data_IF_787183572132
#
_entry.id   IF_787183572132
#
_cell.length_a   1.000
_cell.length_b   1.000
_cell.length_c   1.000
_cell.angle_alpha   90.00
_cell.angle_beta   90.00
_cell.angle_gamma   90.00
#
_symmetry.space_group_name_H-M   'P 1'
#
loop_
_entity.id
_entity.type
_entity.pdbx_description
1 polymer ?
#
# COMPACT_ATOMS: atom_id res chain seq x y z
N UNK A 5 3.74 8.84 -15.76
CA UNK A 5 3.03 8.57 -17.01
C UNK A 5 1.62 9.13 -16.90
N UNK A 6 0.62 8.34 -17.31
CA UNK A 6 -0.78 8.71 -17.10
C UNK A 6 -1.34 8.03 -15.86
N UNK A 7 -0.70 8.32 -14.71
CA UNK A 7 -1.24 7.86 -13.45
C UNK A 7 -2.55 8.59 -13.15
N UNK A 8 -2.60 9.90 -13.40
CA UNK A 8 -3.82 10.67 -13.16
C UNK A 8 -5.02 10.05 -13.86
N UNK A 9 -4.84 9.61 -15.11
CA UNK A 9 -5.95 9.01 -15.84
C UNK A 9 -6.38 7.70 -15.19
N UNK A 10 -5.42 6.82 -14.89
CA UNK A 10 -5.77 5.51 -14.32
C UNK A 10 -6.44 5.66 -12.96
N UNK A 11 -5.93 6.58 -12.12
CA UNK A 11 -6.57 6.89 -10.85
C UNK A 11 -8.02 7.32 -11.08
N UNK A 12 -8.27 8.11 -12.13
CA UNK A 12 -9.60 8.66 -12.33
C UNK A 12 -10.60 7.59 -12.76
N UNK A 13 -10.19 6.65 -13.63
CA UNK A 13 -11.12 5.60 -14.04
C UNK A 13 -11.66 4.81 -12.86
N UNK A 14 -10.81 4.55 -11.86
CA UNK A 14 -11.24 3.78 -10.69
C UNK A 14 -12.23 4.56 -9.84
N UNK A 15 -11.90 5.83 -9.56
CA UNK A 15 -12.83 6.73 -8.90
C UNK A 15 -14.19 6.71 -9.59
N UNK A 16 -14.21 6.98 -10.90
CA UNK A 16 -15.46 7.16 -11.61
C UNK A 16 -16.27 5.87 -11.62
N UNK A 17 -15.60 4.71 -11.67
CA UNK A 17 -16.32 3.44 -11.70
C UNK A 17 -16.93 3.11 -10.35
N UNK A 18 -16.20 3.36 -9.26
CA UNK A 18 -16.78 3.14 -7.94
C UNK A 18 -17.97 4.06 -7.72
N UNK A 19 -17.82 5.33 -8.09
CA UNK A 19 -18.88 6.31 -7.86
C UNK A 19 -20.10 6.02 -8.70
N UNK A 20 -19.91 5.44 -9.90
CA UNK A 20 -21.05 5.04 -10.73
C UNK A 20 -21.77 3.86 -10.12
N UNK A 21 -21.05 2.97 -9.46
CA UNK A 21 -21.69 1.85 -8.79
C UNK A 21 -22.54 2.36 -7.64
N UNK A 22 -21.99 3.30 -6.85
CA UNK A 22 -22.77 3.90 -5.77
C UNK A 22 -23.98 4.65 -6.34
N UNK A 23 -23.78 5.35 -7.44
CA UNK A 23 -24.90 6.08 -8.02
C UNK A 23 -26.03 5.14 -8.45
N UNK A 24 -25.69 4.06 -9.16
CA UNK A 24 -26.71 3.07 -9.55
C UNK A 24 -27.51 2.61 -8.34
N UNK A 25 -26.82 2.27 -7.23
CA UNK A 25 -27.49 1.72 -6.07
C UNK A 25 -28.42 2.75 -5.43
N UNK A 26 -27.94 3.97 -5.25
CA UNK A 26 -28.81 5.02 -4.70
C UNK A 26 -29.94 5.37 -5.65
N UNK A 27 -29.69 5.30 -6.95
CA UNK A 27 -30.78 5.60 -7.87
C UNK A 27 -31.92 4.60 -7.73
N UNK A 28 -31.60 3.31 -7.66
CA UNK A 28 -32.65 2.28 -7.57
C UNK A 28 -33.59 2.53 -6.41
N UNK A 29 -33.08 3.06 -5.30
CA UNK A 29 -33.88 3.13 -4.08
C UNK A 29 -34.31 4.55 -3.78
N UNK A 30 -34.17 5.47 -4.75
CA UNK A 30 -34.25 6.91 -4.51
C UNK A 30 -35.66 7.41 -4.22
N UNK A 31 -36.68 6.57 -4.25
CA UNK A 31 -38.01 6.99 -3.91
C UNK A 31 -38.50 6.43 -2.58
N UNK A 32 -37.66 5.68 -1.87
CA UNK A 32 -38.00 5.30 -0.50
C UNK A 32 -37.44 6.33 0.46
N UNK A 33 -38.32 6.86 1.30
CA UNK A 33 -37.94 7.83 2.32
C UNK A 33 -37.09 7.16 3.39
N UNK A 34 -35.99 7.77 3.82
CA UNK A 34 -35.44 9.05 3.33
C UNK A 34 -34.29 8.85 2.34
N UNK A 35 -34.20 7.72 1.64
CA UNK A 35 -33.07 7.52 0.75
C UNK A 35 -33.01 8.58 -0.35
N UNK A 36 -34.15 9.20 -0.68
CA UNK A 36 -34.13 10.28 -1.67
C UNK A 36 -33.27 11.45 -1.19
N UNK A 37 -33.22 11.67 0.13
CA UNK A 37 -32.32 12.69 0.65
C UNK A 37 -30.86 12.31 0.44
N UNK A 38 -30.53 11.04 0.56
CA UNK A 38 -29.15 10.63 0.35
C UNK A 38 -28.78 10.63 -1.14
N UNK A 39 -29.72 10.22 -2.00
CA UNK A 39 -29.53 10.39 -3.44
C UNK A 39 -29.12 11.82 -3.79
N UNK A 40 -29.92 12.80 -3.35
CA UNK A 40 -29.61 14.17 -3.72
C UNK A 40 -28.33 14.65 -3.04
N UNK A 41 -28.07 14.18 -1.81
CA UNK A 41 -26.82 14.48 -1.14
C UNK A 41 -25.63 13.96 -1.94
N UNK A 42 -25.70 12.69 -2.36
CA UNK A 42 -24.60 12.10 -3.12
C UNK A 42 -24.36 12.89 -4.40
N UNK A 43 -25.43 13.26 -5.10
CA UNK A 43 -25.31 14.01 -6.35
C UNK A 43 -24.68 15.36 -6.10
N UNK A 44 -25.12 16.07 -5.05
CA UNK A 44 -24.49 17.32 -4.68
C UNK A 44 -23.00 17.14 -4.41
N UNK A 45 -22.63 16.08 -3.68
CA UNK A 45 -21.22 15.84 -3.38
C UNK A 45 -20.41 15.50 -4.63
N UNK A 46 -21.02 14.83 -5.61
CA UNK A 46 -20.33 14.55 -6.88
C UNK A 46 -20.08 15.83 -7.67
N UNK A 47 -21.07 16.73 -7.67
CA UNK A 47 -20.95 17.97 -8.43
C UNK A 47 -19.83 18.84 -7.88
N UNK A 48 -19.70 18.90 -6.55
CA UNK A 48 -18.62 19.66 -5.93
C UNK A 48 -17.25 19.04 -6.14
N UNK A 49 -17.14 17.70 -6.08
CA UNK A 49 -15.84 17.02 -6.06
C UNK A 49 -15.29 16.70 -7.43
N UNK A 50 -16.16 16.57 -8.44
CA UNK A 50 -15.72 16.14 -9.76
C UNK A 50 -15.88 17.29 -10.73
N UNK A 51 -15.07 17.26 -11.78
CA UNK A 51 -15.27 18.23 -12.83
C UNK A 51 -16.57 17.90 -13.57
N UNK A 52 -16.97 18.80 -14.46
CA UNK A 52 -18.21 18.60 -15.20
C UNK A 52 -18.11 17.39 -16.12
N UNK A 53 -17.00 17.24 -16.84
CA UNK A 53 -16.86 16.12 -17.75
C UNK A 53 -16.79 14.79 -16.99
N UNK A 54 -16.09 14.76 -15.85
CA UNK A 54 -16.06 13.55 -15.02
C UNK A 54 -17.46 13.13 -14.56
N UNK A 55 -18.22 14.08 -14.01
CA UNK A 55 -19.61 13.84 -13.63
C UNK A 55 -20.42 13.23 -14.77
N UNK A 56 -20.22 13.71 -16.00
CA UNK A 56 -20.94 13.11 -17.11
C UNK A 56 -20.44 11.70 -17.37
N UNK A 57 -19.15 11.44 -17.11
CA UNK A 57 -18.61 10.09 -17.27
C UNK A 57 -19.13 9.15 -16.20
N UNK A 58 -19.30 9.64 -14.96
CA UNK A 58 -19.95 8.82 -13.94
C UNK A 58 -21.37 8.47 -14.37
N UNK A 59 -22.12 9.46 -14.84
CA UNK A 59 -23.52 9.23 -15.21
C UNK A 59 -23.64 8.28 -16.39
N UNK A 60 -22.68 8.32 -17.31
CA UNK A 60 -22.71 7.38 -18.43
C UNK A 60 -22.39 5.97 -17.98
N UNK A 61 -21.38 5.82 -17.13
CA UNK A 61 -21.06 4.49 -16.61
C UNK A 61 -22.21 3.94 -15.79
N UNK A 62 -22.93 4.80 -15.05
CA UNK A 62 -24.11 4.34 -14.32
C UNK A 62 -25.18 3.78 -15.26
N UNK A 63 -25.52 4.52 -16.32
CA UNK A 63 -26.52 4.03 -17.28
C UNK A 63 -26.08 2.72 -17.92
N UNK A 64 -24.80 2.58 -18.22
CA UNK A 64 -24.28 1.31 -18.74
C UNK A 64 -24.57 0.17 -17.77
N UNK A 65 -24.29 0.37 -16.49
CA UNK A 65 -24.59 -0.63 -15.47
C UNK A 65 -26.09 -0.89 -15.39
N UNK A 66 -26.90 0.16 -15.50
CA UNK A 66 -28.33 0.04 -15.27
C UNK A 66 -29.07 -0.65 -16.40
N UNK A 67 -28.49 -0.71 -17.60
CA UNK A 67 -29.06 -1.48 -18.69
C UNK A 67 -28.64 -2.94 -18.67
N UNK A 68 -27.60 -3.27 -17.90
CA UNK A 68 -27.07 -4.64 -17.84
C UNK A 68 -28.04 -5.60 -17.13
N UNK B 4 -1.87 -7.86 -8.53
CA UNK B 4 -2.30 -7.46 -7.20
C UNK B 4 -2.86 -8.64 -6.43
N UNK B 5 -4.18 -8.79 -6.40
CA UNK B 5 -4.80 -9.94 -5.74
C UNK B 5 -4.26 -10.09 -4.33
N UNK B 6 -3.96 -11.32 -3.92
CA UNK B 6 -3.19 -11.58 -2.70
C UNK B 6 -1.72 -11.77 -3.01
N UNK B 7 -1.28 -11.40 -4.21
CA UNK B 7 0.14 -11.30 -4.50
C UNK B 7 0.73 -10.11 -3.78
N UNK B 8 -0.03 -9.02 -3.63
CA UNK B 8 0.44 -7.87 -2.89
C UNK B 8 0.78 -8.24 -1.45
N UNK B 9 0.00 -9.16 -0.86
CA UNK B 9 0.26 -9.57 0.51
C UNK B 9 1.60 -10.31 0.62
N UNK B 10 1.83 -11.33 -0.22
CA UNK B 10 3.09 -12.05 -0.18
C UNK B 10 4.27 -11.12 -0.45
N UNK B 11 4.12 -10.22 -1.43
CA UNK B 11 5.18 -9.28 -1.76
C UNK B 11 5.47 -8.36 -0.57
N UNK B 12 4.42 -7.79 0.01
CA UNK B 12 4.62 -6.83 1.09
C UNK B 12 5.20 -7.50 2.33
N UNK B 13 4.86 -8.77 2.57
CA UNK B 13 5.43 -9.46 3.72
C UNK B 13 6.94 -9.64 3.57
N UNK B 14 7.39 -10.04 2.38
CA UNK B 14 8.82 -10.23 2.18
C UNK B 14 9.56 -8.90 2.19
N UNK B 15 8.94 -7.86 1.62
CA UNK B 15 9.53 -6.54 1.65
C UNK B 15 9.70 -6.05 3.08
N UNK B 16 8.70 -6.29 3.93
CA UNK B 16 8.79 -5.84 5.31
C UNK B 16 9.69 -6.74 6.15
N UNK B 17 9.78 -8.04 5.85
CA UNK B 17 10.75 -8.87 6.56
C UNK B 17 12.17 -8.47 6.21
N UNK B 18 12.46 -8.20 4.93
CA UNK B 18 13.80 -7.72 4.58
C UNK B 18 14.11 -6.43 5.33
N UNK B 19 13.16 -5.49 5.34
CA UNK B 19 13.42 -4.25 6.06
C UNK B 19 13.62 -4.50 7.54
N UNK B 20 12.94 -5.49 8.11
CA UNK B 20 13.09 -5.78 9.54
C UNK B 20 14.43 -6.43 9.84
N UNK B 21 14.91 -7.28 8.94
CA UNK B 21 16.23 -7.88 9.16
C UNK B 21 17.29 -6.79 9.25
N UNK B 22 17.24 -5.83 8.31
CA UNK B 22 18.20 -4.73 8.31
C UNK B 22 18.05 -3.90 9.59
N UNK B 23 16.82 -3.53 9.92
CA UNK B 23 16.56 -2.78 11.15
C UNK B 23 17.16 -3.47 12.38
N UNK B 24 16.94 -4.79 12.51
CA UNK B 24 17.49 -5.54 13.64
C UNK B 24 19.00 -5.47 13.65
N UNK B 25 19.63 -5.70 12.49
CA UNK B 25 21.08 -5.63 12.42
C UNK B 25 21.58 -4.24 12.80
N UNK B 26 20.88 -3.18 12.37
CA UNK B 26 21.30 -1.81 12.68
C UNK B 26 21.00 -1.45 14.13
N UNK B 27 19.91 -1.98 14.69
CA UNK B 27 19.62 -1.72 16.09
C UNK B 27 20.70 -2.30 17.00
N UNK B 28 21.24 -3.46 16.64
CA UNK B 28 22.18 -4.09 17.58
C UNK B 28 23.56 -3.43 17.53
N UNK B 29 23.87 -2.67 16.49
CA UNK B 29 25.10 -1.88 16.43
C UNK B 29 24.85 -0.40 16.71
N UNK B 30 23.66 -0.05 17.20
CA UNK B 30 23.24 1.36 17.22
C UNK B 30 24.06 2.25 18.15
N UNK B 31 24.82 1.68 19.09
CA UNK B 31 25.58 2.50 20.02
C UNK B 31 27.05 2.63 19.66
N UNK B 32 27.51 1.95 18.61
CA UNK B 32 28.84 2.19 18.07
C UNK B 32 28.79 3.41 17.15
N UNK B 33 29.63 4.35 17.41
CA UNK B 33 29.61 5.43 16.44
C UNK B 33 30.57 5.12 15.29
N UNK B 34 30.23 5.52 14.07
CA UNK B 34 29.03 6.28 13.65
C UNK B 34 27.84 5.42 13.24
N UNK B 35 27.76 4.13 13.63
CA UNK B 35 26.66 3.29 13.18
C UNK B 35 25.32 3.78 13.73
N UNK B 36 25.33 4.49 14.86
CA UNK B 36 24.10 5.13 15.33
C UNK B 36 23.46 5.99 14.24
N UNK B 37 24.30 6.71 13.47
CA UNK B 37 23.79 7.64 12.47
C UNK B 37 23.11 6.89 11.32
N UNK B 38 23.65 5.72 10.94
CA UNK B 38 23.00 4.92 9.91
C UNK B 38 21.70 4.34 10.41
N UNK B 39 21.67 3.89 11.65
CA UNK B 39 20.43 3.44 12.27
C UNK B 39 19.35 4.53 12.20
N UNK B 40 19.72 5.76 12.58
CA UNK B 40 18.73 6.83 12.54
C UNK B 40 18.38 7.20 11.11
N UNK B 41 19.36 7.18 10.20
CA UNK B 41 19.09 7.42 8.79
C UNK B 41 18.13 6.37 8.22
N UNK B 42 18.35 5.10 8.56
CA UNK B 42 17.45 4.06 8.06
C UNK B 42 16.03 4.27 8.57
N UNK B 43 15.89 4.56 9.87
CA UNK B 43 14.55 4.77 10.43
C UNK B 43 13.84 5.91 9.71
N UNK B 44 14.55 7.01 9.48
CA UNK B 44 13.94 8.13 8.77
C UNK B 44 13.59 7.75 7.34
N UNK B 45 14.44 6.96 6.68
CA UNK B 45 14.10 6.50 5.34
C UNK B 45 12.84 5.63 5.37
N UNK B 46 12.76 4.73 6.36
CA UNK B 46 11.57 3.90 6.55
C UNK B 46 10.32 4.74 6.77
N UNK B 47 10.45 5.82 7.54
CA UNK B 47 9.28 6.64 7.82
C UNK B 47 8.84 7.39 6.57
N UNK B 48 9.79 7.85 5.76
CA UNK B 48 9.42 8.50 4.51
C UNK B 48 8.86 7.51 3.49
N UNK B 49 9.34 6.27 3.50
CA UNK B 49 9.02 5.34 2.43
C UNK B 49 7.78 4.52 2.71
N UNK B 50 7.43 4.28 3.97
CA UNK B 50 6.35 3.38 4.32
C UNK B 50 5.18 4.12 4.94
N UNK B 51 3.98 3.62 4.68
CA UNK B 51 2.82 4.04 5.42
C UNK B 51 3.00 3.71 6.91
N UNK B 52 2.13 4.30 7.73
CA UNK B 52 2.23 4.09 9.17
C UNK B 52 1.92 2.65 9.55
N UNK B 53 1.08 1.98 8.77
CA UNK B 53 0.76 0.58 9.03
C UNK B 53 1.91 -0.34 8.66
N UNK B 54 2.63 -0.02 7.58
CA UNK B 54 3.77 -0.84 7.18
C UNK B 54 4.94 -0.65 8.15
N UNK B 55 5.11 0.56 8.69
CA UNK B 55 6.13 0.73 9.70
C UNK B 55 5.85 -0.15 10.91
N UNK B 56 4.59 -0.21 11.35
CA UNK B 56 4.25 -1.01 12.52
C UNK B 56 4.53 -2.48 12.28
N UNK B 57 4.28 -2.96 11.07
CA UNK B 57 4.57 -4.37 10.78
C UNK B 57 6.07 -4.62 10.68
N UNK B 58 6.83 -3.65 10.13
CA UNK B 58 8.30 -3.79 10.14
C UNK B 58 8.79 -3.93 11.57
N UNK B 59 8.33 -3.03 12.44
CA UNK B 59 8.78 -3.02 13.84
C UNK B 59 8.32 -4.26 14.57
N UNK B 60 7.15 -4.80 14.21
CA UNK B 60 6.70 -6.03 14.84
C UNK B 60 7.52 -7.23 14.37
N UNK B 61 7.86 -7.29 13.07
CA UNK B 61 8.73 -8.36 12.59
C UNK B 61 10.12 -8.26 13.20
N UNK B 62 10.64 -7.04 13.34
CA UNK B 62 11.92 -6.87 14.00
C UNK B 62 11.87 -7.39 15.43
N UNK B 63 10.83 -7.00 16.18
CA UNK B 63 10.64 -7.56 17.52
C UNK B 63 10.62 -9.08 17.48
N UNK B 64 9.90 -9.66 16.52
CA UNK B 64 9.88 -11.10 16.35
C UNK B 64 11.29 -11.68 16.24
N UNK B 65 12.09 -11.13 15.31
CA UNK B 65 13.44 -11.65 15.11
C UNK B 65 14.27 -11.49 16.37
N UNK B 66 14.11 -10.38 17.07
CA UNK B 66 14.95 -10.14 18.23
C UNK B 66 14.56 -11.05 19.39
N UNK B 67 13.28 -11.38 19.51
CA UNK B 67 12.89 -12.28 20.60
C UNK B 67 13.40 -13.70 20.37
N UNK B 68 13.77 -14.06 19.15
CA UNK B 68 14.33 -15.40 18.89
C UNK B 68 15.59 -15.63 19.72
N UNK C 4 -0.26 -19.24 -6.40
CA UNK C 4 0.13 -20.64 -6.24
C UNK C 4 1.53 -20.76 -5.66
N UNK C 5 2.29 -21.74 -6.16
CA UNK C 5 3.66 -21.97 -5.72
C UNK C 5 4.66 -21.06 -6.41
N UNK C 6 4.34 -20.56 -7.60
CA UNK C 6 5.24 -19.61 -8.25
C UNK C 6 5.34 -18.30 -7.48
N UNK C 7 4.35 -18.00 -6.63
CA UNK C 7 4.36 -16.74 -5.90
C UNK C 7 5.43 -16.76 -4.82
N UNK C 8 5.32 -17.70 -3.86
CA UNK C 8 6.35 -17.85 -2.85
C UNK C 8 7.72 -17.99 -3.50
N UNK C 9 7.80 -18.77 -4.58
CA UNK C 9 9.05 -18.97 -5.29
C UNK C 9 9.63 -17.65 -5.79
N UNK C 10 8.85 -16.89 -6.55
CA UNK C 10 9.36 -15.63 -7.08
C UNK C 10 9.61 -14.61 -5.99
N UNK C 11 8.77 -14.61 -4.95
CA UNK C 11 8.97 -13.67 -3.85
C UNK C 11 10.23 -14.02 -3.06
N UNK C 12 10.47 -15.31 -2.81
CA UNK C 12 11.64 -15.73 -2.04
C UNK C 12 12.93 -15.46 -2.80
N UNK C 13 12.94 -15.66 -4.12
CA UNK C 13 14.17 -15.36 -4.84
C UNK C 13 14.47 -13.86 -4.87
N UNK C 14 13.44 -13.01 -4.81
CA UNK C 14 13.69 -11.57 -4.72
C UNK C 14 14.18 -11.19 -3.34
N UNK C 15 13.56 -11.75 -2.30
CA UNK C 15 13.97 -11.42 -0.95
C UNK C 15 15.42 -11.84 -0.71
N UNK C 16 15.82 -13.02 -1.20
CA UNK C 16 17.19 -13.45 -0.97
C UNK C 16 18.18 -12.68 -1.84
N UNK C 17 17.76 -12.24 -3.02
CA UNK C 17 18.62 -11.39 -3.84
C UNK C 17 18.91 -10.05 -3.16
N UNK C 18 17.90 -9.43 -2.57
CA UNK C 18 18.11 -8.18 -1.84
C UNK C 18 19.04 -8.42 -0.65
N UNK C 19 18.80 -9.50 0.10
CA UNK C 19 19.65 -9.75 1.26
C UNK C 19 21.08 -10.03 0.84
N UNK C 20 21.26 -10.69 -0.31
CA UNK C 20 22.62 -10.95 -0.78
C UNK C 20 23.31 -9.66 -1.19
N UNK C 21 22.57 -8.73 -1.78
CA UNK C 21 23.15 -7.43 -2.15
C UNK C 21 23.66 -6.70 -0.92
N UNK C 22 22.86 -6.70 0.15
CA UNK C 22 23.30 -6.07 1.38
C UNK C 22 24.48 -6.83 1.98
N UNK C 23 24.45 -8.16 1.91
CA UNK C 23 25.56 -8.94 2.44
C UNK C 23 26.85 -8.64 1.69
N UNK C 24 26.77 -8.51 0.37
CA UNK C 24 27.97 -8.18 -0.41
C UNK C 24 28.51 -6.81 -0.01
N UNK C 25 27.63 -5.81 0.06
CA UNK C 25 28.10 -4.46 0.40
C UNK C 25 28.85 -4.48 1.73
N UNK C 26 28.31 -5.19 2.72
CA UNK C 26 28.93 -5.23 4.05
C UNK C 26 30.18 -6.10 4.08
N UNK C 27 30.20 -7.17 3.27
CA UNK C 27 31.40 -8.00 3.14
C UNK C 27 32.59 -7.17 2.70
N UNK C 28 32.39 -6.30 1.71
CA UNK C 28 33.53 -5.60 1.13
C UNK C 28 34.15 -4.61 2.11
N UNK C 29 33.38 -4.09 3.06
CA UNK C 29 33.89 -3.09 3.99
C UNK C 29 34.00 -3.63 5.41
N UNK C 30 33.89 -4.95 5.61
CA UNK C 30 33.83 -5.47 6.97
C UNK C 30 35.16 -5.35 7.71
N UNK C 31 36.23 -4.94 7.05
CA UNK C 31 37.49 -4.74 7.77
C UNK C 31 37.75 -3.28 8.11
N UNK C 32 36.85 -2.38 7.75
CA UNK C 32 36.93 -1.00 8.22
C UNK C 32 36.09 -0.87 9.48
N UNK C 33 36.75 -0.65 10.61
CA UNK C 33 36.06 -0.55 11.89
C UNK C 33 35.22 0.73 11.95
N UNK C 34 34.01 0.66 12.53
CA UNK C 34 33.37 -0.48 13.20
C UNK C 34 32.42 -1.28 12.32
N UNK C 35 32.54 -1.18 10.99
CA UNK C 35 31.59 -1.88 10.12
C UNK C 35 31.65 -3.38 10.26
N UNK C 36 32.70 -3.94 10.85
CA UNK C 36 32.71 -5.39 11.08
C UNK C 36 31.60 -5.80 12.04
N UNK C 37 31.26 -4.92 13.00
CA UNK C 37 30.13 -5.18 13.89
C UNK C 37 28.81 -5.24 13.13
N UNK C 38 28.62 -4.36 12.15
CA UNK C 38 27.39 -4.40 11.38
C UNK C 38 27.35 -5.63 10.49
N UNK C 39 28.50 -5.98 9.91
CA UNK C 39 28.61 -7.23 9.15
C UNK C 39 28.17 -8.43 9.99
N UNK C 40 28.68 -8.54 11.23
CA UNK C 40 28.31 -9.67 12.05
C UNK C 40 26.87 -9.55 12.56
N UNK C 41 26.40 -8.32 12.85
CA UNK C 41 25.01 -8.20 13.28
C UNK C 41 24.05 -8.51 12.14
N UNK C 42 24.39 -8.12 10.91
CA UNK C 42 23.56 -8.53 9.78
C UNK C 42 23.61 -10.04 9.57
N UNK C 43 24.79 -10.67 9.78
CA UNK C 43 24.79 -12.13 9.68
C UNK C 43 23.94 -12.76 10.76
N UNK C 44 24.00 -12.23 11.99
CA UNK C 44 23.19 -12.79 13.07
C UNK C 44 21.68 -12.60 12.81
N UNK C 45 21.30 -11.42 12.31
CA UNK C 45 19.88 -11.21 12.00
C UNK C 45 19.40 -12.13 10.89
N UNK C 46 20.26 -12.39 9.89
CA UNK C 46 19.89 -13.31 8.81
C UNK C 46 19.66 -14.73 9.33
N UNK C 47 20.56 -15.21 10.19
CA UNK C 47 20.46 -16.57 10.71
C UNK C 47 19.25 -16.74 11.62
N UNK C 48 18.81 -15.68 12.29
CA UNK C 48 17.57 -15.77 13.07
C UNK C 48 16.35 -15.70 12.16
N UNK C 49 16.40 -14.92 11.08
CA UNK C 49 15.18 -14.67 10.32
C UNK C 49 14.97 -15.65 9.18
N UNK C 50 16.02 -16.26 8.65
CA UNK C 50 15.90 -17.16 7.50
C UNK C 50 16.10 -18.61 7.93
N UNK C 51 15.50 -19.52 7.17
CA UNK C 51 15.82 -20.93 7.37
C UNK C 51 17.28 -21.21 7.01
N UNK C 52 17.76 -22.39 7.42
CA UNK C 52 19.16 -22.71 7.15
C UNK C 52 19.44 -22.80 5.65
N UNK C 53 18.50 -23.36 4.89
CA UNK C 53 18.70 -23.48 3.45
C UNK C 53 18.60 -22.11 2.78
N UNK C 54 17.73 -21.24 3.29
CA UNK C 54 17.63 -19.88 2.76
C UNK C 54 18.94 -19.13 2.96
N UNK C 55 19.49 -19.18 4.19
CA UNK C 55 20.76 -18.51 4.48
C UNK C 55 21.85 -18.95 3.53
N UNK C 56 21.87 -20.22 3.14
CA UNK C 56 22.94 -20.62 2.25
C UNK C 56 22.69 -20.20 0.80
N UNK C 57 21.42 -20.03 0.42
CA UNK C 57 21.13 -19.40 -0.86
C UNK C 57 21.61 -17.94 -0.86
N UNK C 58 21.45 -17.24 0.27
CA UNK C 58 21.90 -15.84 0.29
C UNK C 58 23.40 -15.77 0.13
N UNK C 59 24.14 -16.63 0.84
CA UNK C 59 25.59 -16.65 0.74
C UNK C 59 26.04 -17.04 -0.66
N UNK C 60 25.33 -17.96 -1.31
CA UNK C 60 25.69 -18.32 -2.67
C UNK C 60 25.45 -17.15 -3.62
N UNK C 61 24.32 -16.46 -3.46
CA UNK C 61 24.02 -15.32 -4.33
C UNK C 61 24.98 -14.17 -4.06
N UNK C 62 25.42 -14.00 -2.80
CA UNK C 62 26.39 -12.96 -2.51
C UNK C 62 27.76 -13.30 -3.10
N UNK C 63 28.13 -14.58 -3.10
CA UNK C 63 29.37 -14.96 -3.75
C UNK C 63 29.27 -14.72 -5.25
N UNK C 64 28.15 -15.09 -5.86
CA UNK C 64 27.98 -14.88 -7.29
C UNK C 64 27.98 -13.39 -7.64
N UNK C 65 27.39 -12.55 -6.78
CA UNK C 65 27.39 -11.10 -7.05
C UNK C 65 28.79 -10.53 -6.91
N UNK C 66 29.58 -11.11 -6.02
CA UNK C 66 30.88 -10.56 -5.73
C UNK C 66 31.93 -10.67 -6.81
N UNK C 67 31.66 -11.38 -7.90
CA UNK C 67 32.59 -11.43 -8.99
C UNK C 67 32.22 -10.16 -9.68
N UNK C 68 31.02 -10.13 -10.25
CA UNK C 68 30.51 -8.90 -10.84
C UNK C 68 29.12 -9.18 -11.38
N UNK D 4 2.49 -14.97 -14.22
CA UNK D 4 3.94 -14.82 -14.28
C UNK D 4 4.35 -13.35 -14.39
N UNK D 5 3.94 -12.71 -15.50
CA UNK D 5 4.27 -11.31 -15.72
C UNK D 5 3.74 -10.42 -14.61
N UNK D 6 2.56 -10.73 -14.07
CA UNK D 6 2.04 -9.98 -12.93
C UNK D 6 2.86 -10.23 -11.68
N UNK D 7 3.36 -11.45 -11.50
CA UNK D 7 4.11 -11.80 -10.30
C UNK D 7 5.49 -11.16 -10.32
N UNK D 8 6.24 -11.35 -11.41
CA UNK D 8 7.59 -10.79 -11.51
C UNK D 8 7.57 -9.27 -11.37
N UNK D 9 6.57 -8.62 -11.96
CA UNK D 9 6.47 -7.17 -11.89
C UNK D 9 6.32 -6.68 -10.46
N UNK D 10 5.38 -7.27 -9.71
CA UNK D 10 5.16 -6.86 -8.33
C UNK D 10 6.38 -7.18 -7.47
N UNK D 11 7.00 -8.33 -7.72
CA UNK D 11 8.19 -8.73 -7.00
C UNK D 11 9.32 -7.75 -7.24
N UNK D 12 9.55 -7.38 -8.50
CA UNK D 12 10.66 -6.50 -8.83
C UNK D 12 10.47 -5.11 -8.23
N UNK D 13 9.23 -4.61 -8.24
CA UNK D 13 8.97 -3.32 -7.60
C UNK D 13 9.27 -3.37 -6.10
N UNK D 14 8.90 -4.45 -5.42
CA UNK D 14 9.23 -4.53 -4.00
C UNK D 14 10.74 -4.58 -3.80
N UNK D 15 11.43 -5.34 -4.65
CA UNK D 15 12.89 -5.43 -4.58
C UNK D 15 13.54 -4.07 -4.74
N UNK D 16 13.15 -3.32 -5.76
CA UNK D 16 13.82 -2.04 -5.96
C UNK D 16 13.44 -1.03 -4.88
N UNK D 17 12.19 -1.05 -4.40
CA UNK D 17 11.84 -0.13 -3.33
C UNK D 17 12.68 -0.38 -2.09
N UNK D 18 12.85 -1.65 -1.70
CA UNK D 18 13.70 -1.93 -0.53
C UNK D 18 15.11 -1.44 -0.77
N UNK D 19 15.66 -1.70 -1.96
CA UNK D 19 17.00 -1.21 -2.26
C UNK D 19 17.06 0.31 -2.24
N UNK D 20 15.96 0.98 -2.61
CA UNK D 20 15.94 2.44 -2.58
C UNK D 20 15.98 2.96 -1.15
N UNK D 21 15.23 2.31 -0.25
CA UNK D 21 15.23 2.69 1.16
C UNK D 21 16.65 2.62 1.73
N UNK D 22 17.34 1.52 1.47
CA UNK D 22 18.71 1.40 1.98
C UNK D 22 19.58 2.48 1.35
N UNK D 23 19.34 2.78 0.06
CA UNK D 23 20.11 3.81 -0.63
C UNK D 23 19.88 5.20 -0.02
N UNK D 24 18.61 5.53 0.27
CA UNK D 24 18.29 6.80 0.92
C UNK D 24 19.03 6.88 2.27
N UNK D 25 19.00 5.79 3.04
CA UNK D 25 19.67 5.78 4.34
C UNK D 25 21.18 5.99 4.19
N UNK D 26 21.81 5.34 3.21
CA UNK D 26 23.26 5.48 3.05
C UNK D 26 23.66 6.83 2.48
N UNK D 27 22.87 7.38 1.55
CA UNK D 27 23.13 8.73 1.05
C UNK D 27 23.18 9.71 2.20
N UNK D 28 22.23 9.62 3.13
CA UNK D 28 22.13 10.62 4.19
C UNK D 28 23.35 10.62 5.10
N UNK D 29 24.05 9.50 5.21
CA UNK D 29 25.22 9.38 6.09
C UNK D 29 26.51 9.24 5.27
N UNK D 30 26.46 9.55 3.98
CA UNK D 30 27.61 9.34 3.10
C UNK D 30 28.79 10.23 3.44
N UNK D 31 28.59 11.28 4.24
CA UNK D 31 29.71 12.09 4.65
C UNK D 31 30.34 11.65 5.96
N UNK D 32 29.70 10.74 6.69
CA UNK D 32 30.35 10.21 7.88
C UNK D 32 31.39 9.19 7.48
N UNK D 33 32.44 9.11 8.25
CA UNK D 33 33.38 8.06 7.98
C UNK D 33 33.29 7.01 9.09
N UNK D 34 33.46 5.73 8.78
CA UNK D 34 33.75 5.11 7.49
C UNK D 34 32.49 4.75 6.71
N UNK D 35 31.34 5.35 7.01
CA UNK D 35 30.09 4.93 6.38
C UNK D 35 30.07 5.22 4.90
N UNK D 36 30.82 6.24 4.45
CA UNK D 36 30.96 6.48 3.01
C UNK D 36 31.47 5.25 2.28
N UNK D 37 32.30 4.42 2.94
CA UNK D 37 32.74 3.16 2.34
C UNK D 37 31.56 2.22 2.07
N UNK D 38 30.59 2.18 2.98
CA UNK D 38 29.44 1.28 2.79
C UNK D 38 28.51 1.82 1.72
N UNK D 39 28.29 3.15 1.73
CA UNK D 39 27.59 3.81 0.63
C UNK D 39 28.16 3.38 -0.72
N UNK D 40 29.49 3.42 -0.84
CA UNK D 40 30.13 3.11 -2.12
C UNK D 40 30.10 1.63 -2.43
N UNK D 41 30.30 0.76 -1.43
CA UNK D 41 30.21 -0.66 -1.72
C UNK D 41 28.79 -1.08 -2.03
N UNK D 42 27.81 -0.41 -1.43
CA UNK D 42 26.42 -0.73 -1.75
C UNK D 42 26.08 -0.33 -3.16
N UNK D 43 26.52 0.86 -3.58
CA UNK D 43 26.33 1.30 -4.96
C UNK D 43 27.03 0.36 -5.92
N UNK D 44 28.25 -0.03 -5.58
CA UNK D 44 29.01 -1.02 -6.35
C UNK D 44 28.23 -2.35 -6.42
N UNK D 45 27.64 -2.77 -5.29
CA UNK D 45 26.91 -4.03 -5.28
C UNK D 45 25.65 -3.95 -6.12
N UNK D 46 25.00 -2.77 -6.15
CA UNK D 46 23.84 -2.58 -7.02
C UNK D 46 24.24 -2.63 -8.48
N UNK D 47 25.30 -1.90 -8.85
CA UNK D 47 25.86 -1.99 -10.19
C UNK D 47 26.04 -3.44 -10.62
N UNK D 48 26.65 -4.26 -9.74
CA UNK D 48 26.96 -5.63 -10.12
C UNK D 48 25.73 -6.53 -10.19
N UNK D 49 24.68 -6.27 -9.42
CA UNK D 49 23.56 -7.21 -9.35
C UNK D 49 22.36 -6.84 -10.22
N UNK D 50 22.20 -5.56 -10.57
CA UNK D 50 21.04 -5.14 -11.34
C UNK D 50 21.44 -4.67 -12.74
N UNK D 51 20.49 -4.76 -13.67
CA UNK D 51 20.70 -4.14 -14.97
C UNK D 51 20.82 -2.64 -14.83
N UNK D 52 21.34 -2.01 -15.90
CA UNK D 52 21.52 -0.57 -15.89
C UNK D 52 20.20 0.15 -15.64
N UNK D 53 19.10 -0.38 -16.19
CA UNK D 53 17.81 0.26 -16.01
C UNK D 53 17.34 0.12 -14.57
N UNK D 54 17.28 -1.12 -14.07
CA UNK D 54 16.89 -1.41 -12.69
C UNK D 54 17.61 -0.48 -11.72
N UNK D 55 18.92 -0.30 -11.91
CA UNK D 55 19.67 0.63 -11.07
C UNK D 55 19.14 2.05 -11.18
N UNK D 56 18.84 2.50 -12.40
CA UNK D 56 18.31 3.85 -12.57
C UNK D 56 16.95 3.99 -11.89
N UNK D 57 16.17 2.91 -11.86
CA UNK D 57 14.87 2.97 -11.21
C UNK D 57 15.01 2.99 -9.69
N UNK D 58 16.06 2.35 -9.13
CA UNK D 58 16.32 2.44 -7.70
C UNK D 58 16.67 3.88 -7.32
N UNK D 59 17.64 4.48 -8.02
CA UNK D 59 17.96 5.87 -7.75
C UNK D 59 16.76 6.78 -7.96
N UNK D 60 15.90 6.48 -8.93
CA UNK D 60 14.68 7.26 -9.08
C UNK D 60 13.77 7.08 -7.88
N UNK D 61 13.60 5.82 -7.43
CA UNK D 61 12.75 5.58 -6.27
C UNK D 61 13.33 6.23 -5.02
N UNK D 62 14.65 6.18 -4.88
CA UNK D 62 15.29 6.86 -3.75
C UNK D 62 14.97 8.34 -3.79
N UNK D 63 15.12 8.98 -4.96
CA UNK D 63 14.84 10.41 -5.05
C UNK D 63 13.39 10.70 -4.70
N UNK D 64 12.49 9.79 -5.06
CA UNK D 64 11.08 9.95 -4.73
C UNK D 64 10.87 9.85 -3.23
N UNK D 65 11.45 8.82 -2.60
CA UNK D 65 11.37 8.69 -1.15
C UNK D 65 11.94 9.95 -0.48
N UNK D 66 13.09 10.42 -0.95
CA UNK D 66 13.69 11.61 -0.34
C UNK D 66 12.74 12.80 -0.33
N UNK D 67 11.93 12.94 -1.38
CA UNK D 67 11.01 14.07 -1.47
C UNK D 67 9.77 13.90 -0.60
N UNK D 68 9.70 12.89 0.25
CA UNK D 68 8.47 12.65 1.02
C UNK D 68 8.56 13.16 2.46
N UNK E 4 5.38 1.65 -9.43
CA UNK E 4 6.41 1.84 -8.41
C UNK E 4 5.81 2.42 -7.15
N UNK E 5 6.51 3.40 -6.55
CA UNK E 5 5.92 4.16 -5.48
C UNK E 5 4.91 5.18 -5.98
N UNK E 6 4.91 5.44 -7.29
CA UNK E 6 3.91 6.30 -7.90
C UNK E 6 2.57 5.61 -8.04
N UNK E 7 2.55 4.27 -8.03
CA UNK E 7 1.28 3.57 -8.07
C UNK E 7 0.69 3.40 -6.67
N UNK E 8 1.53 3.37 -5.63
CA UNK E 8 1.01 3.31 -4.26
C UNK E 8 0.31 4.62 -3.89
N UNK E 9 0.95 5.76 -4.17
CA UNK E 9 0.27 7.03 -3.94
C UNK E 9 -0.96 7.13 -4.83
N UNK E 10 -0.91 6.47 -6.00
CA UNK E 10 -2.05 6.49 -6.92
C UNK E 10 -3.24 5.77 -6.31
N UNK E 11 -3.09 4.49 -5.96
CA UNK E 11 -4.21 3.71 -5.45
C UNK E 11 -4.77 4.35 -4.19
N UNK E 12 -3.87 4.72 -3.27
CA UNK E 12 -4.30 5.37 -2.03
C UNK E 12 -5.08 6.64 -2.30
N UNK E 13 -4.65 7.43 -3.29
CA UNK E 13 -5.32 8.69 -3.55
C UNK E 13 -6.73 8.46 -4.10
N UNK E 14 -6.86 7.60 -5.11
CA UNK E 14 -8.17 7.21 -5.62
C UNK E 14 -9.09 6.76 -4.49
N UNK E 15 -8.59 5.86 -3.66
CA UNK E 15 -9.39 5.31 -2.58
C UNK E 15 -9.90 6.42 -1.67
N UNK E 16 -9.02 7.34 -1.26
CA UNK E 16 -9.42 8.26 -0.20
C UNK E 16 -10.33 9.38 -0.70
N UNK E 17 -10.18 9.87 -1.93
CA UNK E 17 -11.15 10.87 -2.38
C UNK E 17 -12.53 10.27 -2.60
N UNK E 18 -12.62 9.02 -3.07
CA UNK E 18 -13.94 8.42 -3.22
C UNK E 18 -14.61 8.30 -1.86
N UNK E 19 -13.85 7.88 -0.85
CA UNK E 19 -14.41 7.74 0.48
C UNK E 19 -14.80 9.10 1.05
N UNK E 20 -14.05 10.16 0.74
CA UNK E 20 -14.45 11.50 1.16
C UNK E 20 -15.77 11.91 0.53
N UNK E 21 -15.95 11.59 -0.75
CA UNK E 21 -17.21 11.96 -1.41
C UNK E 21 -18.40 11.26 -0.74
N UNK E 22 -18.28 9.95 -0.52
CA UNK E 22 -19.35 9.25 0.18
C UNK E 22 -19.53 9.83 1.58
N UNK E 23 -18.43 10.11 2.28
CA UNK E 23 -18.55 10.66 3.63
C UNK E 23 -19.32 11.98 3.62
N UNK E 24 -19.02 12.87 2.67
CA UNK E 24 -19.73 14.14 2.59
C UNK E 24 -21.20 13.91 2.32
N UNK E 25 -21.52 13.03 1.36
CA UNK E 25 -22.92 12.71 1.08
C UNK E 25 -23.65 12.23 2.33
N UNK E 26 -23.05 11.31 3.08
CA UNK E 26 -23.73 10.76 4.25
C UNK E 26 -23.85 11.80 5.35
N UNK E 27 -22.78 12.59 5.55
CA UNK E 27 -22.77 13.54 6.65
C UNK E 27 -23.90 14.55 6.53
N UNK E 28 -24.14 15.05 5.32
CA UNK E 28 -25.11 16.13 5.16
C UNK E 28 -26.56 15.66 5.33
N UNK E 29 -26.84 14.36 5.34
CA UNK E 29 -28.18 13.88 5.59
C UNK E 29 -28.24 12.99 6.84
N UNK E 30 -27.26 13.11 7.73
CA UNK E 30 -27.18 12.18 8.84
C UNK E 30 -28.20 12.46 9.94
N UNK E 31 -28.94 13.57 9.90
CA UNK E 31 -29.96 13.71 10.94
C UNK E 31 -31.21 12.89 10.65
N UNK E 32 -31.55 12.64 9.39
CA UNK E 32 -32.68 11.74 9.10
C UNK E 32 -32.39 10.32 9.57
N UNK E 33 -33.39 9.67 10.14
CA UNK E 33 -33.16 8.28 10.52
C UNK E 33 -33.63 7.35 9.41
N UNK E 34 -32.96 6.21 9.21
CA UNK E 34 -31.75 5.75 9.89
C UNK E 34 -30.52 6.07 9.06
N UNK E 35 -30.59 7.12 8.22
CA UNK E 35 -29.38 7.64 7.60
C UNK E 35 -28.33 7.98 8.65
N UNK E 36 -28.78 8.44 9.83
CA UNK E 36 -27.86 8.59 10.95
C UNK E 36 -27.06 7.31 11.18
N UNK E 37 -27.76 6.17 11.18
CA UNK E 37 -27.12 4.89 11.48
C UNK E 37 -26.16 4.47 10.36
N UNK E 38 -26.54 4.70 9.11
CA UNK E 38 -25.60 4.40 8.04
C UNK E 38 -24.39 5.31 8.11
N UNK E 39 -24.58 6.56 8.53
CA UNK E 39 -23.45 7.46 8.70
C UNK E 39 -22.50 6.95 9.77
N UNK E 40 -23.01 6.68 10.99
CA UNK E 40 -22.18 6.07 12.04
C UNK E 40 -21.49 4.80 11.55
N UNK E 41 -22.21 3.99 10.76
CA UNK E 41 -21.66 2.70 10.37
C UNK E 41 -20.57 2.86 9.31
N UNK E 42 -20.73 3.82 8.39
CA UNK E 42 -19.63 4.17 7.51
C UNK E 42 -18.41 4.62 8.30
N UNK E 43 -18.62 5.45 9.32
CA UNK E 43 -17.51 5.94 10.13
C UNK E 43 -16.82 4.78 10.84
N UNK E 44 -17.60 3.80 11.32
CA UNK E 44 -16.99 2.64 11.95
C UNK E 44 -16.24 1.79 10.93
N UNK E 45 -16.77 1.65 9.71
CA UNK E 45 -16.08 0.86 8.70
C UNK E 45 -14.76 1.52 8.28
N UNK E 46 -14.78 2.85 8.13
CA UNK E 46 -13.54 3.57 7.86
C UNK E 46 -12.51 3.34 8.97
N UNK E 47 -12.98 3.26 10.23
CA UNK E 47 -12.06 3.11 11.35
C UNK E 47 -11.40 1.74 11.34
N UNK E 48 -12.10 0.73 10.83
CA UNK E 48 -11.49 -0.59 10.79
C UNK E 48 -10.60 -0.75 9.56
N UNK E 49 -11.09 -0.33 8.40
CA UNK E 49 -10.36 -0.53 7.15
C UNK E 49 -9.18 0.43 6.99
N UNK E 50 -9.28 1.66 7.50
CA UNK E 50 -8.26 2.66 7.25
C UNK E 50 -7.31 2.82 8.44
N UNK E 51 -6.07 3.15 8.13
CA UNK E 51 -5.15 3.58 9.17
C UNK E 51 -5.55 4.97 9.66
N UNK E 52 -4.87 5.44 10.70
CA UNK E 52 -5.20 6.76 11.21
C UNK E 52 -4.78 7.86 10.25
N UNK E 53 -3.67 7.67 9.52
CA UNK E 53 -3.27 8.70 8.55
C UNK E 53 -4.13 8.64 7.29
N UNK E 54 -4.67 7.47 6.96
CA UNK E 54 -5.61 7.42 5.85
C UNK E 54 -6.92 8.09 6.25
N UNK E 55 -7.42 7.82 7.46
CA UNK E 55 -8.63 8.48 7.95
C UNK E 55 -8.45 9.99 8.00
N UNK E 56 -7.32 10.45 8.54
CA UNK E 56 -7.04 11.89 8.58
C UNK E 56 -7.09 12.51 7.19
N UNK E 57 -6.60 11.79 6.19
CA UNK E 57 -6.58 12.31 4.83
C UNK E 57 -7.97 12.29 4.21
N UNK E 58 -8.79 11.28 4.55
CA UNK E 58 -10.17 11.26 4.10
C UNK E 58 -10.93 12.47 4.64
N UNK E 59 -10.70 12.81 5.92
CA UNK E 59 -11.45 13.90 6.53
C UNK E 59 -11.05 15.26 5.98
N UNK E 60 -9.78 15.42 5.59
CA UNK E 60 -9.36 16.66 4.96
C UNK E 60 -10.00 16.82 3.59
N UNK E 61 -9.94 15.79 2.76
CA UNK E 61 -10.65 15.83 1.48
C UNK E 61 -12.14 16.08 1.69
N UNK E 62 -12.72 15.52 2.75
CA UNK E 62 -14.14 15.77 3.03
C UNK E 62 -14.40 17.22 3.39
N UNK E 63 -13.55 17.82 4.24
CA UNK E 63 -13.74 19.24 4.56
C UNK E 63 -13.50 20.10 3.33
N UNK E 64 -12.50 19.74 2.52
CA UNK E 64 -12.27 20.42 1.25
C UNK E 64 -13.55 20.47 0.42
N UNK E 65 -14.19 19.32 0.22
CA UNK E 65 -15.39 19.27 -0.62
C UNK E 65 -16.51 20.09 0.00
N UNK E 66 -16.70 19.95 1.31
CA UNK E 66 -17.79 20.68 1.97
C UNK E 66 -17.61 22.18 1.90
N UNK E 67 -16.38 22.66 1.69
CA UNK E 67 -16.10 24.09 1.75
C UNK E 67 -16.55 24.86 0.51
N UNK E 68 -16.98 24.17 -0.55
CA UNK E 68 -17.38 24.84 -1.78
C UNK E 68 -18.86 25.19 -1.78
N UNK F 6 -0.85 -2.52 -17.55
CA UNK F 6 0.25 -2.73 -16.61
C UNK F 6 -0.21 -2.47 -15.19
N UNK F 7 -0.99 -1.40 -15.01
CA UNK F 7 -1.31 -0.88 -13.70
C UNK F 7 -2.81 -0.86 -13.40
N UNK F 8 -3.66 -1.12 -14.39
CA UNK F 8 -5.09 -1.29 -14.16
C UNK F 8 -5.34 -2.38 -13.13
N UNK F 9 -4.33 -3.21 -12.86
CA UNK F 9 -4.43 -4.17 -11.77
C UNK F 9 -4.48 -3.45 -10.42
N UNK F 10 -3.60 -2.47 -10.20
CA UNK F 10 -3.62 -1.73 -8.95
C UNK F 10 -4.76 -0.71 -8.89
N UNK F 11 -5.17 -0.18 -10.04
CA UNK F 11 -6.42 0.57 -10.16
C UNK F 11 -7.54 -0.26 -9.55
N UNK F 12 -7.63 -1.51 -9.98
CA UNK F 12 -8.71 -2.39 -9.53
C UNK F 12 -8.70 -2.54 -8.01
N UNK F 13 -7.52 -2.62 -7.40
CA UNK F 13 -7.47 -2.83 -5.96
C UNK F 13 -8.06 -1.66 -5.19
N UNK F 14 -7.84 -0.42 -5.68
CA UNK F 14 -8.52 0.74 -5.12
C UNK F 14 -10.03 0.56 -5.17
N UNK F 15 -10.54 0.12 -6.32
CA UNK F 15 -11.98 -0.05 -6.49
C UNK F 15 -12.54 -1.03 -5.47
N UNK F 16 -11.99 -2.25 -5.47
CA UNK F 16 -12.54 -3.32 -4.66
C UNK F 16 -12.46 -2.99 -3.17
N UNK F 17 -11.41 -2.28 -2.75
CA UNK F 17 -11.29 -1.91 -1.34
C UNK F 17 -12.27 -0.81 -0.93
N UNK F 18 -12.53 0.17 -1.80
CA UNK F 18 -13.58 1.12 -1.49
C UNK F 18 -14.93 0.41 -1.46
N UNK F 19 -15.22 -0.39 -2.48
CA UNK F 19 -16.49 -1.11 -2.50
C UNK F 19 -16.64 -2.03 -1.28
N UNK F 20 -15.53 -2.60 -0.81
CA UNK F 20 -15.62 -3.47 0.37
C UNK F 20 -15.97 -2.69 1.62
N UNK F 21 -15.50 -1.44 1.72
CA UNK F 21 -15.78 -0.59 2.88
C UNK F 21 -17.23 -0.15 2.90
N UNK F 22 -17.77 0.21 1.73
CA UNK F 22 -19.19 0.51 1.62
C UNK F 22 -20.01 -0.73 1.96
N UNK F 23 -19.63 -1.89 1.41
CA UNK F 23 -20.35 -3.13 1.73
C UNK F 23 -20.40 -3.38 3.23
N UNK F 24 -19.27 -3.16 3.92
CA UNK F 24 -19.24 -3.40 5.36
C UNK F 24 -20.21 -2.46 6.08
N UNK F 25 -20.23 -1.18 5.68
CA UNK F 25 -21.14 -0.23 6.31
C UNK F 25 -22.59 -0.64 6.08
N UNK F 26 -22.91 -1.06 4.87
CA UNK F 26 -24.28 -1.42 4.53
C UNK F 26 -24.70 -2.70 5.25
N UNK F 27 -23.77 -3.64 5.47
CA UNK F 27 -24.12 -4.89 6.14
C UNK F 27 -24.48 -4.64 7.60
N UNK F 28 -23.79 -3.71 8.28
CA UNK F 28 -24.05 -3.53 9.72
C UNK F 28 -25.36 -2.80 10.02
N UNK F 29 -26.01 -2.18 9.05
CA UNK F 29 -27.27 -1.48 9.26
C UNK F 29 -28.38 -2.02 8.35
N UNK F 30 -28.15 -3.15 7.68
CA UNK F 30 -29.16 -3.68 6.78
C UNK F 30 -30.41 -4.19 7.51
N UNK F 31 -30.46 -4.09 8.83
CA UNK F 31 -31.69 -4.38 9.57
C UNK F 31 -32.50 -3.13 9.90
N UNK F 32 -31.99 -1.93 9.59
CA UNK F 32 -32.76 -0.71 9.78
C UNK F 32 -33.36 -0.31 8.45
N UNK F 33 -34.67 -0.50 8.30
CA UNK F 33 -35.33 -0.13 7.06
C UNK F 33 -35.38 1.38 6.91
N UNK F 34 -35.39 1.89 5.68
CA UNK F 34 -35.25 1.15 4.42
C UNK F 34 -33.81 0.87 4.04
N UNK F 35 -32.83 0.87 4.95
CA UNK F 35 -31.45 0.67 4.51
C UNK F 35 -31.27 -0.69 3.87
N UNK F 36 -32.06 -1.70 4.29
CA UNK F 36 -31.98 -2.99 3.62
C UNK F 36 -32.24 -2.86 2.13
N UNK F 37 -33.02 -1.88 1.71
CA UNK F 37 -33.19 -1.67 0.27
C UNK F 37 -31.90 -1.16 -0.37
N UNK F 38 -31.19 -0.24 0.29
CA UNK F 38 -29.92 0.22 -0.28
C UNK F 38 -28.89 -0.90 -0.25
N UNK F 39 -28.91 -1.73 0.80
CA UNK F 39 -27.97 -2.86 0.87
C UNK F 39 -28.16 -3.79 -0.31
N UNK F 40 -29.41 -4.15 -0.60
CA UNK F 40 -29.71 -4.98 -1.76
C UNK F 40 -29.44 -4.26 -3.08
N UNK F 41 -29.82 -2.98 -3.20
CA UNK F 41 -29.47 -2.21 -4.39
C UNK F 41 -27.97 -2.23 -4.65
N UNK F 42 -27.17 -2.06 -3.60
CA UNK F 42 -25.71 -2.06 -3.76
C UNK F 42 -25.21 -3.43 -4.21
N UNK F 43 -25.68 -4.51 -3.57
CA UNK F 43 -25.28 -5.84 -4.02
C UNK F 43 -25.74 -6.10 -5.44
N UNK F 44 -26.90 -5.58 -5.82
CA UNK F 44 -27.37 -5.66 -7.19
C UNK F 44 -26.49 -4.83 -8.15
N UNK F 45 -26.08 -3.63 -7.74
CA UNK F 45 -25.15 -2.87 -8.57
C UNK F 45 -23.78 -3.56 -8.65
N UNK F 46 -23.29 -4.12 -7.54
CA UNK F 46 -22.01 -4.81 -7.54
C UNK F 46 -22.01 -5.95 -8.53
N UNK F 47 -23.06 -6.79 -8.47
CA UNK F 47 -23.18 -7.94 -9.35
C UNK F 47 -23.20 -7.51 -10.81
N UNK F 48 -23.92 -6.43 -11.12
CA UNK F 48 -23.99 -5.97 -12.50
C UNK F 48 -22.62 -5.48 -12.99
N UNK F 49 -21.93 -4.70 -12.17
CA UNK F 49 -20.78 -3.93 -12.64
C UNK F 49 -19.48 -4.71 -12.64
N UNK F 50 -19.36 -5.75 -11.83
CA UNK F 50 -18.11 -6.46 -11.65
C UNK F 50 -18.26 -7.93 -12.00
N UNK F 51 -17.17 -8.54 -12.45
CA UNK F 51 -17.16 -9.97 -12.68
C UNK F 51 -17.24 -10.72 -11.35
N UNK F 52 -17.51 -12.02 -11.42
CA UNK F 52 -17.65 -12.79 -10.20
C UNK F 52 -16.34 -12.83 -9.40
N UNK F 53 -15.20 -12.84 -10.10
CA UNK F 53 -13.93 -12.79 -9.38
C UNK F 53 -13.77 -11.47 -8.65
N UNK F 54 -14.25 -10.38 -9.23
CA UNK F 54 -14.18 -9.09 -8.57
C UNK F 54 -15.10 -9.07 -7.35
N UNK F 55 -16.34 -9.56 -7.52
CA UNK F 55 -17.30 -9.60 -6.41
C UNK F 55 -16.72 -10.35 -5.21
N UNK F 56 -16.12 -11.51 -5.45
CA UNK F 56 -15.59 -12.28 -4.33
C UNK F 56 -14.38 -11.62 -3.70
N UNK F 57 -13.65 -10.76 -4.43
CA UNK F 57 -12.54 -10.03 -3.81
C UNK F 57 -13.05 -8.94 -2.87
N UNK F 58 -14.11 -8.24 -3.26
CA UNK F 58 -14.74 -7.26 -2.37
C UNK F 58 -15.23 -7.96 -1.11
N UNK F 59 -15.85 -9.14 -1.28
CA UNK F 59 -16.34 -9.91 -0.15
C UNK F 59 -15.23 -10.27 0.81
N UNK F 60 -14.15 -10.88 0.31
CA UNK F 60 -13.08 -11.30 1.20
C UNK F 60 -12.41 -10.10 1.86
N UNK F 61 -12.23 -9.01 1.10
CA UNK F 61 -11.71 -7.79 1.69
C UNK F 61 -12.67 -7.26 2.76
N UNK F 62 -13.97 -7.33 2.50
CA UNK F 62 -14.93 -6.94 3.53
C UNK F 62 -14.80 -7.83 4.77
N UNK F 63 -14.55 -9.14 4.58
CA UNK F 63 -14.35 -10.00 5.74
C UNK F 63 -13.09 -9.59 6.51
N UNK F 64 -11.97 -9.35 5.81
CA UNK F 64 -10.76 -8.94 6.50
C UNK F 64 -10.98 -7.65 7.29
N UNK F 65 -11.79 -6.74 6.75
CA UNK F 65 -12.10 -5.52 7.49
C UNK F 65 -12.97 -5.83 8.69
N UNK F 66 -14.00 -6.66 8.49
CA UNK F 66 -14.90 -6.97 9.60
C UNK F 66 -14.18 -7.67 10.74
N UNK F 67 -13.08 -8.37 10.45
CA UNK F 67 -12.31 -9.08 11.47
C UNK F 67 -11.27 -8.19 12.14
N UNK F 68 -11.38 -6.88 12.00
CA UNK F 68 -10.44 -5.95 12.62
C UNK F 68 -11.09 -5.21 13.78
#
# INVERSE_FOLDING_TARGET
MSGREEIEEAVKEAELKVLAIVLVALRSVSHYEPLSRLYESFLDALKKALSEEELKEVEKEAERIEKKGS
MSGREEIEEAVKEAELKVLAIVLVALRSVSHYEPLSRLYESFLDALKKALSEEELKEVEKEAERIEKKGS
MSGREEIEEAVKEAELKVLAIVLVALRSVSHYEPLSRLYESFLDALKKALSEEELKEVEKEAERIEKKGS
MSGREEIEEAVKEAELKVLAIVLVALRSVSHYEPLSRLYESFLDALKKALSEEELKEVEKEAERIEKKGS
MSGREEIEEAVKEAELKVLAIVLVALRSVSHYEPLSRLYESFLDALKKALSEEELKEVEKEAERIEKKGS
MSGREEIEEAVKEAELKVLAIVLVALRSVSHYEPLSRLYESFLDALKKALSEEELKEVEKEAERIEKKGS
#
